data_IF_813377277126
#
_entry.id   IF_813377277126
#
_cell.length_a   1.000
_cell.length_b   1.000
_cell.length_c   1.000
_cell.angle_alpha   90.00
_cell.angle_beta   90.00
_cell.angle_gamma   90.00
#
_symmetry.space_group_name_H-M   'P 1'
#
loop_
_entity.id
_entity.type
_entity.pdbx_description
1 polymer ?
#
# COMPACT_ATOMS: atom_id res chain seq x y z
N UNK A 1 54.77 -66.48 -1.17
CA UNK A 1 54.56 -66.28 -2.12
C UNK A 1 52.66 -65.41 -1.24
N UNK A 2 53.09 -64.64 -0.42
CA UNK A 2 51.79 -63.27 -0.10
C UNK A 2 52.33 -62.32 -0.27
N UNK A 3 51.34 -61.37 -1.34
CA UNK A 3 51.71 -60.30 -1.53
C UNK A 3 51.40 -59.06 -0.18
N UNK A 4 52.40 -57.88 -0.51
CA UNK A 4 52.45 -57.04 0.41
C UNK A 4 50.93 -56.29 0.01
N UNK A 5 50.00 -56.48 1.27
CA UNK A 5 48.97 -55.20 0.81
C UNK A 5 49.21 -53.72 1.16
N UNK A 6 49.19 -52.62 0.57
CA UNK A 6 49.45 -51.57 0.68
C UNK A 6 48.88 -50.88 1.77
N UNK A 7 49.68 -50.05 2.38
CA UNK A 7 49.46 -49.19 3.59
C UNK A 7 48.12 -48.50 2.72
N UNK A 8 47.15 -47.88 3.90
CA UNK A 8 46.05 -47.19 3.50
C UNK A 8 46.67 -45.87 3.56
N UNK A 9 46.38 -44.76 2.35
CA UNK A 9 47.05 -43.76 2.66
C UNK A 9 46.85 -42.57 3.52
N UNK A 10 47.79 -42.22 4.16
CA UNK A 10 47.04 -41.49 5.51
C UNK A 10 46.98 -40.33 4.83
N UNK A 11 45.48 -39.91 5.27
CA UNK A 11 45.08 -38.33 5.69
C UNK A 11 46.17 -37.32 5.73
N UNK A 12 46.51 -35.96 5.23
CA UNK A 12 47.06 -35.68 5.20
C UNK A 12 46.94 -34.89 7.03
N UNK A 13 47.96 -34.84 7.94
CA UNK A 13 47.88 -34.78 9.01
C UNK A 13 47.70 -32.99 9.07
N UNK A 14 46.10 -32.99 9.84
CA UNK A 14 46.32 -31.17 9.55
C UNK A 14 46.97 -30.57 10.77
N UNK A 15 47.77 -29.57 10.12
CA UNK A 15 48.85 -28.91 11.34
C UNK A 15 48.51 -28.74 12.55
N UNK A 16 49.18 -28.76 13.49
CA UNK A 16 48.57 -28.48 14.78
C UNK A 16 48.48 -27.11 15.06
N UNK A 17 47.53 -26.28 14.87
CA UNK A 17 47.41 -24.81 15.21
C UNK A 17 46.39 -24.18 13.90
N UNK A 18 45.95 -25.03 13.22
CA UNK A 18 44.55 -24.31 11.86
C UNK A 18 43.02 -24.94 12.93
N UNK A 19 43.07 -24.06 13.98
CA UNK A 19 41.67 -23.59 14.41
C UNK A 19 40.96 -23.60 13.11
N UNK A 20 40.02 -24.25 12.59
CA UNK A 20 38.90 -23.87 11.83
C UNK A 20 38.24 -22.66 12.37
N UNK A 21 38.22 -21.68 11.79
CA UNK A 21 37.50 -20.17 12.12
C UNK A 21 35.89 -21.06 11.97
N UNK A 22 35.32 -21.23 12.77
CA UNK A 22 33.62 -21.40 13.01
C UNK A 22 33.16 -20.33 11.99
N UNK A 23 32.35 -20.62 11.59
CA UNK A 23 31.22 -19.61 10.85
C UNK A 23 31.16 -18.49 11.81
N UNK A 24 31.91 -17.31 11.57
CA UNK A 24 31.62 -16.08 12.08
C UNK A 24 30.14 -15.40 11.61
N UNK A 25 29.77 -15.83 13.12
CA UNK A 25 28.34 -15.70 13.22
C UNK A 25 28.40 -13.64 12.51
N UNK A 26 27.75 -13.45 11.57
CA UNK A 26 27.80 -11.75 10.52
C UNK A 26 26.52 -11.91 11.90
N UNK A 27 27.22 -10.73 12.84
CA UNK A 27 26.11 -9.85 13.80
C UNK A 27 25.82 -8.95 12.52
N UNK A 28 24.47 -9.45 12.40
CA UNK A 28 23.42 -8.37 11.38
C UNK A 28 23.51 -7.17 12.22
N UNK A 29 24.04 -6.28 12.10
CA UNK A 29 24.13 -5.10 12.45
C UNK A 29 23.02 -4.59 12.02
N UNK A 30 21.70 -4.59 12.93
CA UNK A 30 21.06 -3.71 13.12
C UNK A 30 21.68 -2.07 13.40
N UNK A 31 22.40 -1.69 13.46
CA UNK A 31 23.08 -0.18 13.43
C UNK A 31 22.38 0.47 12.62
N UNK A 32 21.14 1.21 12.56
CA UNK A 32 20.62 1.83 11.24
C UNK A 32 19.33 2.81 12.08
N UNK A 33 18.78 2.06 12.86
CA UNK A 33 17.12 2.68 13.01
C UNK A 33 17.14 4.14 14.18
N UNK A 34 18.23 4.54 14.85
CA UNK A 34 18.56 5.47 16.03
C UNK A 34 18.16 7.33 15.67
N UNK A 35 18.78 7.69 14.06
CA UNK A 35 18.29 8.64 13.83
C UNK A 35 17.27 8.94 13.35
N UNK A 36 16.09 8.01 12.85
CA UNK A 36 14.97 8.08 12.31
C UNK A 36 13.69 8.58 13.21
N UNK A 37 14.08 8.34 14.38
CA UNK A 37 12.74 8.73 15.62
C UNK A 37 12.78 10.00 16.24
N UNK A 38 14.15 11.09 16.01
CA UNK A 38 14.00 12.14 16.63
C UNK A 38 13.40 13.34 15.53
N UNK A 39 12.91 13.16 14.38
CA UNK A 39 12.23 13.40 13.31
C UNK A 39 11.12 12.91 13.55
N UNK A 40 10.33 12.17 14.50
CA UNK A 40 9.03 11.11 14.49
C UNK A 40 8.18 12.52 14.95
N UNK A 41 8.59 13.47 16.32
CA UNK A 41 7.88 13.93 16.53
C UNK A 41 7.32 15.07 15.44
N UNK A 42 8.06 15.89 15.17
CA UNK A 42 7.55 17.37 14.40
C UNK A 42 6.53 16.36 13.15
N UNK A 43 7.30 15.30 12.80
CA UNK A 43 6.11 14.44 11.50
C UNK A 43 5.14 13.51 12.15
N UNK A 44 5.13 13.51 13.40
CA UNK A 44 3.72 13.04 14.04
C UNK A 44 2.65 14.10 14.07
N UNK A 45 3.19 15.26 14.85
CA UNK A 45 1.76 16.27 14.87
C UNK A 45 1.84 17.09 13.15
N UNK A 46 2.75 17.15 12.58
CA UNK A 46 2.44 17.75 11.25
C UNK A 46 1.04 16.18 10.36
N UNK A 47 1.57 15.16 10.50
CA UNK A 47 0.48 14.01 10.35
C UNK A 47 -0.90 14.26 11.03
N UNK A 48 -0.67 14.60 11.70
CA UNK A 48 -2.07 14.52 12.69
C UNK A 48 -3.09 15.96 12.44
N UNK A 49 -2.08 17.10 11.93
CA UNK A 49 -2.77 18.48 11.82
C UNK A 49 -3.50 18.23 10.33
N UNK A 50 -2.24 17.24 9.52
CA UNK A 50 -2.99 16.92 7.97
C UNK A 50 -4.25 16.17 8.52
N UNK A 51 -4.29 14.98 8.97
CA UNK A 51 -5.57 14.57 9.19
C UNK A 51 -6.15 15.00 9.45
N UNK A 52 -6.68 15.68 10.79
CA UNK A 52 -7.42 16.42 11.20
C UNK A 52 -7.91 17.70 10.04
N UNK A 53 -6.70 18.66 9.12
CA UNK A 53 -7.23 19.07 8.09
C UNK A 53 -8.62 18.41 7.36
N UNK A 54 -8.34 17.35 7.06
CA UNK A 54 -8.72 16.61 5.92
C UNK A 54 -9.87 15.74 6.62
N UNK A 55 -10.23 15.70 8.09
CA UNK A 55 -11.93 15.50 8.76
C UNK A 55 -12.06 16.80 8.41
N UNK A 56 -11.89 17.83 8.55
CA UNK A 56 -13.12 19.44 8.63
C UNK A 56 -13.96 19.10 7.17
N UNK A 57 -13.49 19.13 5.79
CA UNK A 57 -14.78 18.84 5.10
C UNK A 57 -16.05 17.53 5.20
N UNK A 58 -15.45 16.33 5.94
CA UNK A 58 -16.34 15.13 6.22
C UNK A 58 -16.85 15.71 7.46
N UNK A 59 -16.67 16.55 8.23
CA UNK A 59 -17.66 17.01 9.58
C UNK A 59 -18.52 18.05 9.15
N UNK A 60 -18.24 18.72 8.28
CA UNK A 60 -19.09 19.90 7.90
C UNK A 60 -20.30 18.66 6.43
N UNK A 61 -20.17 17.83 5.71
CA UNK A 61 -20.66 17.19 5.28
C UNK A 61 -21.77 16.76 6.15
N UNK A 62 -21.12 15.92 7.11
CA UNK A 62 -22.39 15.30 8.25
C UNK A 62 -23.09 16.31 8.99
N UNK A 63 -22.74 17.34 9.39
CA UNK A 63 -23.77 18.30 9.66
C UNK A 63 -24.64 18.89 8.81
N UNK A 64 -24.09 19.31 7.27
CA UNK A 64 -25.02 19.86 6.72
C UNK A 64 -25.79 18.59 5.86
N UNK A 65 -25.57 17.19 6.13
CA UNK A 65 -26.74 16.43 6.10
C UNK A 65 -27.66 15.96 7.32
N UNK A 66 -26.96 16.39 8.28
CA UNK A 66 -28.03 16.51 9.41
C UNK A 66 -29.45 17.72 9.44
N UNK A 67 -29.01 18.91 8.51
CA UNK A 67 -29.68 20.08 8.67
C UNK A 67 -30.95 19.92 7.56
N UNK A 68 -32.19 21.29 7.92
CA UNK A 68 -33.31 20.54 7.18
C UNK A 68 -33.17 22.05 6.09
N UNK A 69 -33.59 21.82 5.25
CA UNK A 69 -33.65 22.09 3.71
C UNK A 69 -34.07 24.24 4.24
N UNK A 70 -34.87 24.33 4.79
CA UNK A 70 -35.58 25.79 5.04
C UNK A 70 -34.11 26.39 6.39
N UNK A 71 -33.54 25.80 6.89
CA UNK A 71 -32.40 26.28 8.00
C UNK A 71 -31.33 26.37 7.53
N UNK A 72 -30.75 25.79 6.09
CA UNK A 72 -29.74 26.07 5.14
C UNK A 72 -29.47 27.86 4.67
N UNK A 73 -30.97 27.89 4.48
CA UNK A 73 -30.98 29.34 3.56
C UNK A 73 -30.91 30.42 5.11
N UNK A 74 -31.08 30.30 6.19
CA UNK A 74 -31.56 31.18 7.31
C UNK A 74 -30.05 31.19 7.98
N UNK A 75 -29.32 30.16 8.34
CA UNK A 75 -28.18 30.54 9.32
C UNK A 75 -27.04 29.41 8.80
N UNK A 76 -25.90 30.06 7.87
CA UNK A 76 -25.18 29.03 7.33
C UNK A 76 -23.63 28.12 8.14
N UNK A 77 -23.75 28.78 9.14
CA UNK A 77 -22.34 28.76 9.96
C UNK A 77 -22.97 28.04 11.58
N UNK A 78 -23.99 28.31 11.73
CA UNK A 78 -24.50 28.01 13.37
C UNK A 78 -24.70 26.69 13.27
N UNK A 79 -24.55 25.74 14.03
CA UNK A 79 -24.93 24.08 14.35
C UNK A 79 -26.18 23.85 14.87
N UNK A 80 -27.17 22.73 14.03
CA UNK A 80 -28.42 22.32 13.95
C UNK A 80 -29.13 22.65 15.10
N UNK A 81 -30.04 23.21 15.13
CA UNK A 81 -30.89 22.92 16.47
C UNK A 81 -31.71 21.86 17.37
N UNK A 82 -31.73 21.13 16.08
CA UNK A 82 -32.56 19.31 16.01
C UNK A 82 -31.61 18.67 14.79
N UNK A 83 -30.97 17.49 15.19
CA UNK A 83 -30.44 16.40 14.31
C UNK A 83 -31.75 15.73 13.66
N UNK A 84 -31.97 16.16 12.34
CA UNK A 84 -32.37 15.16 11.36
C UNK A 84 -32.10 14.03 10.79
N UNK A 85 -32.22 12.88 11.66
CA UNK A 85 -31.98 11.34 10.91
C UNK A 85 -32.81 11.27 9.60
N UNK A 86 -34.46 11.60 9.73
CA UNK A 86 -34.83 11.20 8.71
C UNK A 86 -34.35 11.26 7.47
N UNK A 87 -33.41 12.39 7.22
CA UNK A 87 -32.63 12.59 6.00
C UNK A 87 -31.90 11.71 5.25
N UNK A 88 -31.50 10.61 6.06
CA UNK A 88 -30.90 9.78 5.74
C UNK A 88 -31.80 8.78 5.16
N UNK A 89 -32.86 8.60 5.88
CA UNK A 89 -33.79 7.28 5.61
C UNK A 89 -34.30 7.82 4.07
N UNK A 90 -34.68 8.83 4.23
CA UNK A 90 -35.27 9.81 2.78
C UNK A 90 -34.57 9.41 1.56
N UNK A 91 -32.71 10.09 1.72
CA UNK A 91 -31.72 9.41 0.88
C UNK A 91 -31.65 8.38 0.52
N UNK A 92 -31.55 7.25 1.61
CA UNK A 92 -31.56 5.98 0.95
C UNK A 92 -32.88 5.49 0.29
N UNK A 93 -34.01 6.03 0.47
CA UNK A 93 -34.68 5.44 -0.08
C UNK A 93 -35.18 5.78 -1.65
N UNK A 94 -35.36 7.58 -1.61
CA UNK A 94 -34.95 8.33 -2.94
C UNK A 94 -34.13 8.22 -4.05
N UNK A 95 -32.86 7.21 -3.70
CA UNK A 95 -32.12 6.44 -4.10
C UNK A 95 -32.38 5.38 -4.52
N UNK A 96 -33.56 4.42 -4.48
CA UNK A 96 -33.91 2.91 -4.48
C UNK A 96 -33.23 2.09 -5.55
N UNK A 97 -33.04 2.49 -6.85
CA UNK A 97 -32.52 1.68 -8.24
C UNK A 97 -31.81 1.94 -8.57
N UNK A 98 -30.42 2.51 -7.71
CA UNK A 98 -29.16 3.62 -8.43
C UNK A 98 -28.04 2.56 -7.85
N UNK A 99 -27.95 2.26 -6.42
CA UNK A 99 -27.25 1.44 -5.48
C UNK A 99 -26.75 0.20 -6.72
N UNK A 100 -27.63 -0.76 -6.62
CA UNK A 100 -27.83 -1.96 -7.19
C UNK A 100 -27.19 -1.74 -8.69
N UNK A 101 -27.51 -0.68 -9.57
CA UNK A 101 -26.58 -0.35 -10.60
C UNK A 101 -25.05 0.05 -10.82
N UNK A 102 -25.07 0.72 -9.61
CA UNK A 102 -23.60 1.60 -9.30
C UNK A 102 -22.91 0.03 -9.25
N UNK A 103 -23.46 -0.52 -8.04
CA UNK A 103 -22.52 -1.77 -8.00
C UNK A 103 -22.05 -2.58 -8.68
N UNK A 104 -22.71 -2.68 -9.36
CA UNK A 104 -22.54 -3.84 -11.00
C UNK A 104 -22.03 -3.18 -11.86
N UNK A 105 -21.67 -1.85 -12.23
CA UNK A 105 -20.94 -1.07 -13.00
C UNK A 105 -19.69 -0.81 -12.63
N UNK A 106 -19.33 -0.58 -11.73
CA UNK A 106 -17.90 -0.48 -10.56
C UNK A 106 -17.33 -1.56 -10.80
N UNK A 107 -18.20 -2.94 -9.85
CA UNK A 107 -17.79 -4.38 -9.97
C UNK A 107 -16.95 -4.54 -11.27
N UNK A 108 -18.04 -4.94 -12.10
CA UNK A 108 -17.63 -5.03 -13.88
C UNK A 108 -16.47 -3.97 -14.54
N UNK A 109 -16.32 -2.88 -13.71
CA UNK A 109 -15.05 -2.39 -13.93
C UNK A 109 -13.88 -2.46 -13.33
N UNK A 110 -14.14 -2.77 -11.98
CA UNK A 110 -12.87 -2.88 -11.62
C UNK A 110 -11.93 -4.48 -12.13
N UNK A 111 -13.27 -5.63 -12.22
CA UNK A 111 -12.72 -7.01 -12.71
C UNK A 111 -12.00 -6.54 -14.12
N UNK A 112 -12.57 -5.68 -14.76
CA UNK A 112 -12.07 -5.43 -16.36
C UNK A 112 -10.83 -4.73 -16.17
N UNK A 113 -10.62 -3.96 -14.87
CA UNK A 113 -9.27 -2.86 -15.36
C UNK A 113 -8.35 -3.79 -14.48
N UNK A 114 -8.48 -4.49 -13.77
CA UNK A 114 -7.58 -5.95 -12.89
C UNK A 114 -6.96 -6.38 -14.02
N UNK A 115 -8.07 -7.51 -14.77
CA UNK A 115 -7.72 -8.20 -15.68
C UNK A 115 -6.49 -7.62 -16.63
N UNK A 116 -6.71 -6.28 -17.45
CA UNK A 116 -6.47 -5.64 -18.47
C UNK A 116 -4.81 -4.72 -17.49
N UNK A 117 -4.97 -4.77 -16.46
CA UNK A 117 -3.76 -4.39 -16.12
C UNK A 117 -2.62 -5.35 -15.43
N UNK A 118 -3.04 -6.42 -15.43
CA UNK A 118 -2.36 -8.02 -14.80
C UNK A 118 -1.76 -8.27 -16.54
N UNK A 119 -2.85 -8.31 -17.81
CA UNK A 119 -2.40 -8.27 -18.58
C UNK A 119 -1.20 -7.50 -19.23
N UNK A 120 -1.74 -6.15 -19.47
CA UNK A 120 -0.18 -5.74 -19.69
C UNK A 120 0.68 -5.62 -19.47
N UNK A 121 0.91 -5.28 -17.73
CA UNK A 121 1.86 -5.74 -16.52
C UNK A 121 2.51 -6.86 -16.99
N UNK A 122 2.21 -7.88 -17.44
CA UNK A 122 2.93 -9.48 -17.72
C UNK A 122 3.46 -9.17 -19.07
N UNK A 123 2.78 -8.25 -20.29
CA UNK A 123 3.07 -8.10 -21.07
C UNK A 123 4.14 -7.91 -21.04
N UNK A 124 4.81 -6.54 -20.75
CA UNK A 124 5.95 -5.39 -20.39
C UNK A 124 7.29 -6.06 -19.89
N UNK A 125 6.30 -7.12 -18.86
CA UNK A 125 7.36 -7.75 -17.48
C UNK A 125 8.39 -9.06 -18.41
N UNK A 126 7.61 -9.99 -19.23
CA UNK A 126 7.95 -11.21 -19.62
C UNK A 126 7.80 -11.40 -20.89
N UNK A 127 7.04 -10.77 -22.12
CA UNK A 127 7.31 -10.82 -23.59
C UNK A 127 8.24 -9.48 -24.16
N UNK A 128 9.06 -9.98 -24.97
CA UNK A 128 10.33 -8.96 -25.77
C UNK A 128 9.73 -9.00 -27.39
N UNK A 129 8.98 -7.77 -26.98
CA UNK A 129 8.16 -7.27 -28.70
C UNK A 129 8.86 -6.59 -29.19
N UNK A 130 8.97 -6.60 -30.04
CA UNK A 130 9.52 -5.15 -31.52
C UNK A 130 9.70 -4.00 -31.30
N UNK A 131 8.35 -3.36 -30.68
CA UNK A 131 7.97 -2.25 -30.23
C UNK A 131 7.75 -1.64 -28.82
N UNK A 132 8.62 -2.45 -27.57
CA UNK A 132 8.29 -2.02 -26.63
C UNK A 132 9.16 -0.98 -25.66
N UNK A 133 10.04 -0.25 -26.24
CA UNK A 133 10.45 0.64 -26.22
C UNK A 133 9.71 2.11 -26.26
N UNK A 134 8.96 1.76 -27.71
CA UNK A 134 7.84 3.40 -27.72
C UNK A 134 6.75 3.19 -26.84
N UNK A 135 6.41 2.16 -25.94
CA UNK A 135 5.12 1.78 -25.47
C UNK A 135 5.89 2.52 -23.80
N UNK A 136 6.99 1.79 -23.52
CA UNK A 136 7.62 2.11 -22.41
C UNK A 136 8.07 3.35 -22.43
N UNK A 137 8.34 4.43 -22.85
CA UNK A 137 8.82 5.77 -22.97
C UNK A 137 7.76 6.65 -23.03
N UNK A 138 6.71 6.21 -24.01
CA UNK A 138 4.99 6.68 -23.50
C UNK A 138 4.76 7.04 -22.52
N UNK A 139 4.47 5.49 -21.67
CA UNK A 139 4.23 5.15 -20.21
C UNK A 139 5.43 6.68 -19.41
N UNK A 140 6.03 6.63 -19.40
CA UNK A 140 7.51 7.33 -19.12
C UNK A 140 7.40 8.72 -18.97
N UNK A 141 7.14 9.35 -19.99
CA UNK A 141 6.70 10.35 -20.68
C UNK A 141 5.71 11.01 -20.06
N UNK A 142 4.03 10.33 -19.96
CA UNK A 142 3.48 10.66 -18.77
C UNK A 142 3.25 10.46 -17.62
N UNK A 143 4.01 10.11 -17.31
CA UNK A 143 4.08 9.82 -15.56
C UNK A 143 5.40 11.27 -15.22
N UNK A 144 5.80 12.33 -16.27
CA UNK A 144 6.50 13.61 -16.22
C UNK A 144 5.76 14.61 -16.27
#
# INVERSE_FOLDING_TARGET
MTLRTANPVAAPAGSPGEAIPGPRARAVGTAGSSRWRRWSIPANVTLIVIAVLTYVPVYFMIINALRSGPELQAAPFTPPSAPKWENFVFAWQASGFAYPRTFFIVGVSVIGIAVTSLASGYAFARLQFKEKEIWFYTIFGLLL
#
